data_IF_673948813700
#
_entry.id   IF_673948813700
#
_cell.length_a   1.000
_cell.length_b   1.000
_cell.length_c   1.000
_cell.angle_alpha   90.00
_cell.angle_beta   90.00
_cell.angle_gamma   90.00
#
_symmetry.space_group_name_H-M   'P 1'
#
loop_
_entity.id
_entity.type
_entity.pdbx_description
1 polymer ?
#
# COMPACT_ATOMS: atom_id res chain seq x y z
N UNK A 1 1.24 -6.47 -54.76
CA UNK A 1 2.85 -6.71 -54.01
C UNK A 1 3.40 -7.18 -52.69
N UNK A 2 2.90 -8.89 -52.54
CA UNK A 2 2.65 -9.17 -51.24
C UNK A 2 4.27 -9.34 -50.55
N UNK A 3 4.65 -8.55 -48.97
CA UNK A 3 5.78 -8.49 -48.96
C UNK A 3 6.41 -9.73 -48.21
N UNK A 4 6.68 -10.49 -49.12
CA UNK A 4 7.59 -11.99 -48.71
C UNK A 4 8.65 -11.42 -47.54
N UNK A 5 7.98 -11.54 -46.07
CA UNK A 5 8.79 -11.72 -44.94
C UNK A 5 10.48 -12.63 -44.81
N UNK A 6 11.22 -12.33 -44.77
CA UNK A 6 12.90 -13.14 -44.78
C UNK A 6 12.76 -13.73 -43.76
N UNK A 7 12.30 -14.78 -43.82
CA UNK A 7 12.68 -16.66 -42.89
C UNK A 7 13.48 -16.13 -41.84
N UNK A 8 15.15 -15.64 -42.27
CA UNK A 8 16.36 -15.66 -41.54
C UNK A 8 15.98 -14.72 -40.48
N UNK A 9 15.06 -13.68 -40.59
CA UNK A 9 14.24 -12.48 -39.37
C UNK A 9 13.70 -12.84 -38.47
N UNK A 10 12.46 -14.08 -39.38
CA UNK A 10 11.73 -14.92 -38.13
C UNK A 10 12.57 -15.59 -36.99
N UNK A 11 13.28 -16.27 -37.64
CA UNK A 11 14.51 -16.94 -36.60
C UNK A 11 15.22 -16.80 -35.76
N UNK A 12 16.01 -15.13 -36.43
CA UNK A 12 16.62 -14.56 -35.47
C UNK A 12 15.87 -13.83 -34.38
N UNK A 13 14.70 -13.15 -34.70
CA UNK A 13 13.71 -12.82 -33.83
C UNK A 13 13.27 -13.77 -32.58
N UNK A 14 12.68 -14.89 -33.13
CA UNK A 14 12.66 -16.44 -32.19
C UNK A 14 13.70 -16.58 -31.23
N UNK A 15 14.61 -16.53 -31.65
CA UNK A 15 16.53 -16.58 -30.64
C UNK A 15 16.51 -15.59 -30.56
N UNK A 16 16.15 -14.54 -30.44
CA UNK A 16 16.34 -13.75 -29.24
C UNK A 16 14.62 -13.06 -28.33
N UNK A 17 14.24 -13.68 -28.75
CA UNK A 17 12.94 -14.33 -27.71
C UNK A 17 13.01 -14.85 -26.92
N UNK A 18 13.73 -16.08 -27.20
CA UNK A 18 13.97 -17.14 -26.42
C UNK A 18 15.18 -16.70 -25.42
N UNK A 19 15.93 -15.87 -25.45
CA UNK A 19 17.08 -15.00 -24.85
C UNK A 19 16.68 -13.90 -23.92
N UNK A 20 15.73 -13.16 -24.65
CA UNK A 20 15.10 -12.19 -23.71
C UNK A 20 13.88 -12.89 -22.47
N UNK A 21 13.38 -14.22 -22.95
CA UNK A 21 12.46 -14.71 -21.98
C UNK A 21 13.48 -15.23 -21.22
N UNK A 22 14.40 -15.97 -21.64
CA UNK A 22 15.73 -16.37 -20.30
C UNK A 22 16.48 -15.64 -19.69
N UNK A 23 16.65 -14.43 -20.37
CA UNK A 23 16.94 -13.38 -19.44
C UNK A 23 15.60 -12.56 -18.83
N UNK A 24 14.86 -12.59 -19.36
CA UNK A 24 13.49 -12.20 -18.24
C UNK A 24 13.13 -13.09 -17.09
N UNK A 25 13.51 -14.24 -17.24
CA UNK A 25 13.25 -15.45 -16.04
C UNK A 25 14.73 -14.94 -15.26
N UNK A 26 15.71 -14.21 -15.69
CA UNK A 26 17.06 -14.09 -14.82
C UNK A 26 17.15 -12.58 -14.64
N UNK A 27 16.49 -11.99 -14.65
CA UNK A 27 16.20 -10.55 -14.52
C UNK A 27 15.51 -10.81 -12.85
N UNK A 28 16.12 -9.27 -12.01
CA UNK A 28 16.19 -9.44 -10.77
C UNK A 28 15.14 -8.72 -10.23
N UNK A 29 13.60 -8.01 -11.20
CA UNK A 29 12.48 -8.02 -10.05
C UNK A 29 11.60 -9.30 -10.73
N UNK A 30 11.42 -9.87 -11.92
CA UNK A 30 11.14 -10.88 -12.13
C UNK A 30 11.46 -12.11 -11.20
N UNK A 31 12.52 -12.35 -11.22
CA UNK A 31 13.17 -12.98 -10.05
C UNK A 31 12.81 -13.19 -8.76
N UNK A 32 12.70 -12.18 -8.50
CA UNK A 32 12.03 -11.38 -7.00
C UNK A 32 10.23 -12.34 -6.91
N UNK A 33 9.76 -12.00 -7.72
CA UNK A 33 8.33 -12.21 -7.89
C UNK A 33 8.55 -13.94 -7.90
N UNK A 34 8.75 -14.76 -8.76
CA UNK A 34 9.05 -16.18 -9.38
C UNK A 34 9.62 -16.62 -7.82
N UNK A 35 10.63 -15.86 -7.18
CA UNK A 35 11.44 -16.83 -5.91
C UNK A 35 10.31 -16.94 -4.94
N UNK A 36 9.35 -15.67 -4.55
CA UNK A 36 8.68 -15.15 -3.59
C UNK A 36 6.95 -15.87 -3.97
N UNK A 37 6.85 -16.08 -4.78
CA UNK A 37 5.56 -16.46 -5.25
C UNK A 37 4.65 -17.62 -5.82
N UNK A 38 5.95 -18.09 -6.34
CA UNK A 38 6.47 -19.64 -7.17
C UNK A 38 5.26 -19.41 -8.67
N UNK A 39 6.10 -20.39 -9.55
CA UNK A 39 5.64 -19.85 -10.61
C UNK A 39 3.96 -20.32 -11.56
N UNK A 40 3.23 -20.75 -10.68
CA UNK A 40 2.08 -20.87 -10.53
C UNK A 40 1.14 -19.50 -10.60
N UNK A 41 1.54 -18.64 -9.91
CA UNK A 41 0.79 -17.23 -10.24
C UNK A 41 1.15 -16.11 -11.27
N UNK A 42 2.33 -16.22 -12.05
CA UNK A 42 2.44 -15.52 -12.96
C UNK A 42 1.79 -16.26 -14.29
N UNK A 43 1.81 -17.99 -14.02
CA UNK A 43 1.12 -18.64 -14.87
C UNK A 43 -0.58 -18.49 -15.01
N UNK A 44 -1.22 -18.51 -14.11
CA UNK A 44 -2.45 -17.80 -13.79
C UNK A 44 -2.79 -16.12 -14.82
N UNK A 45 -1.91 -15.56 -14.19
CA UNK A 45 -1.94 -13.99 -14.92
C UNK A 45 -1.37 -13.38 -16.02
N UNK A 46 -0.52 -14.34 -16.98
CA UNK A 46 -0.43 -14.38 -18.32
C UNK A 46 -1.76 -14.72 -19.11
N UNK A 47 -2.60 -16.23 -18.34
CA UNK A 47 -4.12 -15.78 -18.82
C UNK A 47 -4.72 -15.12 -18.86
N UNK A 48 -4.87 -13.59 -17.78
CA UNK A 48 -5.23 -12.40 -17.74
C UNK A 48 -4.85 -11.84 -19.13
N UNK A 49 -3.34 -11.63 -19.65
CA UNK A 49 -3.07 -10.55 -20.99
C UNK A 49 -3.98 -10.47 -21.66
N UNK A 50 -4.11 -9.74 -22.01
CA UNK A 50 -4.71 -9.64 -23.85
C UNK A 50 -3.77 -10.02 -24.67
N UNK A 51 -4.50 -10.53 -25.74
CA UNK A 51 -2.99 -10.71 -26.59
C UNK A 51 -2.24 -9.65 -27.24
N UNK A 52 -1.22 -9.82 -26.85
CA UNK A 52 -0.32 -8.55 -27.02
C UNK A 52 1.13 -8.75 -28.53
N UNK A 53 1.12 -7.68 -29.14
CA UNK A 53 2.66 -7.45 -30.55
C UNK A 53 3.38 -7.69 -29.65
N UNK A 54 3.83 -8.81 -29.99
CA UNK A 54 5.57 -9.14 -29.84
C UNK A 54 6.71 -7.32 -29.83
N UNK A 55 6.61 -7.03 -29.13
CA UNK A 55 7.42 -5.31 -28.61
C UNK A 55 8.83 -5.63 -27.85
N UNK A 56 9.49 -4.40 -27.66
CA UNK A 56 10.70 -4.26 -26.88
C UNK A 56 10.25 -4.57 -25.43
N UNK A 57 9.39 -4.26 -25.20
CA UNK A 57 9.08 -4.43 -23.49
C UNK A 57 7.69 -4.88 -23.57
N UNK A 58 7.69 -6.14 -23.40
CA UNK A 58 6.70 -7.12 -23.16
C UNK A 58 5.59 -6.90 -21.95
N UNK A 59 4.17 -6.92 -21.66
CA UNK A 59 4.16 -6.55 -20.45
C UNK A 59 5.23 -7.44 -18.76
N UNK A 60 5.21 -8.79 -19.30
CA UNK A 60 6.31 -9.08 -18.13
C UNK A 60 7.20 -8.19 -17.34
N UNK A 61 8.15 -8.33 -18.86
CA UNK A 61 9.31 -7.41 -18.51
C UNK A 61 8.77 -6.10 -18.24
N UNK A 62 7.72 -4.99 -18.66
CA UNK A 62 7.09 -3.66 -18.32
C UNK A 62 6.70 -3.37 -16.92
N UNK A 63 6.07 -4.86 -16.15
CA UNK A 63 5.41 -5.07 -14.65
C UNK A 63 7.17 -4.60 -14.19
N UNK A 64 7.96 -5.81 -14.36
CA UNK A 64 9.32 -6.15 -13.78
C UNK A 64 10.54 -4.86 -13.80
N UNK A 65 10.61 -4.19 -14.66
CA UNK A 65 11.34 -2.79 -14.76
C UNK A 65 10.04 -1.81 -14.19
N UNK A 66 8.99 -1.79 -13.45
CA UNK A 66 7.99 -0.98 -13.33
C UNK A 66 8.09 -1.08 -11.70
N UNK A 67 8.54 -2.28 -11.17
CA UNK A 67 8.87 -2.98 -9.96
C UNK A 67 10.07 -2.41 -9.60
N UNK A 68 11.30 -2.71 -10.29
CA UNK A 68 12.61 -2.25 -10.23
C UNK A 68 12.72 -0.50 -9.98
N UNK A 69 11.83 0.08 -10.79
CA UNK A 69 11.70 1.73 -10.75
C UNK A 69 11.70 1.94 -9.10
N UNK A 70 10.09 1.23 -8.83
CA UNK A 70 9.53 1.92 -7.43
C UNK A 70 10.50 1.84 -6.67
N UNK A 71 11.17 0.37 -6.23
CA UNK A 71 12.19 -0.05 -5.49
C UNK A 71 13.81 0.72 -5.45
N UNK A 72 14.08 1.11 -6.81
CA UNK A 72 15.27 2.13 -7.15
C UNK A 72 15.41 3.32 -6.11
N UNK A 73 16.40 3.66 -5.48
CA UNK A 73 16.22 5.04 -4.75
C UNK A 73 15.97 6.37 -5.55
N UNK A 74 16.70 5.80 -7.23
CA UNK A 74 16.28 7.38 -8.41
C UNK A 74 14.91 7.02 -8.54
N UNK A 75 14.26 6.06 -8.98
CA UNK A 75 12.55 6.17 -8.97
C UNK A 75 12.17 6.52 -10.70
N UNK A 76 13.07 6.74 -11.28
CA UNK A 76 12.96 7.45 -12.78
C UNK A 76 13.33 6.56 -13.91
N UNK A 77 12.26 6.94 -14.82
CA UNK A 77 12.18 5.71 -15.48
C UNK A 77 13.66 5.82 -16.75
N UNK A 78 14.47 6.44 -16.51
CA UNK A 78 15.60 6.65 -17.09
C UNK A 78 16.99 5.70 -16.39
N UNK A 79 16.50 5.59 -15.15
CA UNK A 79 17.12 4.77 -14.30
C UNK A 79 16.95 3.15 -14.81
N UNK A 80 15.46 2.78 -14.31
CA UNK A 80 14.79 1.52 -14.96
C UNK A 80 15.78 1.33 -16.78
N UNK A 81 15.52 2.10 -17.42
CA UNK A 81 15.99 1.95 -18.74
C UNK A 81 17.30 1.35 -18.94
N UNK A 82 18.21 2.61 -18.12
CA UNK A 82 19.60 2.33 -18.06
C UNK A 82 20.21 1.23 -17.19
N UNK A 83 18.98 -0.02 -16.42
CA UNK A 83 19.02 -0.98 -15.99
C UNK A 83 19.15 -2.26 -16.81
N UNK A 84 17.85 -1.73 -17.59
CA UNK A 84 17.28 -2.38 -18.72
C UNK A 84 18.37 -2.85 -19.79
N UNK A 85 18.93 -2.11 -20.10
CA UNK A 85 19.82 -2.15 -21.31
C UNK A 85 21.60 -2.65 -20.39
N UNK A 86 22.42 -2.40 -19.29
CA UNK A 86 22.91 -3.14 -18.74
C UNK A 86 22.61 -4.78 -18.56
N UNK A 87 21.33 -5.34 -18.07
CA UNK A 87 20.83 -6.46 -18.06
C UNK A 87 20.94 -6.77 -19.61
N UNK A 88 20.45 -6.55 -20.36
CA UNK A 88 20.36 -7.31 -21.92
C UNK A 88 22.06 -7.13 -21.97
N UNK A 89 22.64 -6.28 -21.81
CA UNK A 89 24.40 -6.39 -22.52
C UNK A 89 25.06 -7.93 -21.99
N UNK A 90 24.76 -7.89 -20.11
CA UNK A 90 24.99 -8.84 -19.84
C UNK A 90 24.69 -10.63 -19.74
N UNK A 91 23.29 -10.40 -21.02
CA UNK A 91 22.47 -11.50 -21.48
C UNK A 91 23.13 -11.71 -22.56
N UNK A 92 23.85 -10.92 -23.19
CA UNK A 92 24.59 -11.21 -24.70
C UNK A 92 23.72 -10.57 -25.99
N UNK A 93 22.58 -10.03 -25.17
CA UNK A 93 21.67 -9.25 -26.10
C UNK A 93 22.01 -7.87 -26.51
N UNK A 94 21.85 -7.03 -27.66
CA UNK A 94 21.75 -5.80 -28.04
C UNK A 94 21.34 -4.70 -26.82
N UNK A 95 22.23 -3.85 -26.26
CA UNK A 95 21.13 -3.02 -25.16
C UNK A 95 20.47 -2.06 -25.48
N UNK A 96 20.16 -1.82 -26.52
CA UNK A 96 19.26 -0.75 -27.52
C UNK A 96 19.19 0.68 -27.06
N UNK A 97 17.90 1.45 -27.39
CA UNK A 97 18.24 2.62 -27.34
C UNK A 97 17.59 3.37 -25.69
N UNK A 98 18.73 4.16 -25.38
CA UNK A 98 18.18 4.14 -24.17
C UNK A 98 17.37 5.46 -23.53
N UNK A 99 16.00 5.90 -25.38
CA UNK A 99 15.16 6.44 -24.68
C UNK A 99 14.11 6.27 -23.97
N UNK A 100 13.30 6.98 -23.19
CA UNK A 100 12.23 6.17 -21.68
C UNK A 100 11.17 6.04 -23.00
N UNK A 101 10.89 6.53 -24.14
CA UNK A 101 9.33 6.44 -24.53
C UNK A 101 8.75 5.23 -24.26
N UNK A 102 9.70 4.75 -25.75
CA UNK A 102 9.23 2.96 -25.60
C UNK A 102 8.27 1.89 -24.40
N UNK A 103 9.21 2.68 -23.37
CA UNK A 103 9.40 2.00 -21.96
C UNK A 103 8.08 3.07 -21.40
N UNK A 104 7.75 4.21 -21.69
CA UNK A 104 6.44 5.14 -20.91
C UNK A 104 5.20 4.26 -21.59
N UNK A 105 5.41 4.45 -23.00
CA UNK A 105 4.21 3.67 -23.88
C UNK A 105 3.60 2.07 -23.67
N UNK A 106 5.10 1.17 -22.56
CA UNK A 106 4.84 -0.03 -22.30
C UNK A 106 4.25 -0.15 -21.17
N UNK A 107 4.25 0.73 -20.14
CA UNK A 107 3.72 1.14 -19.06
C UNK A 107 2.53 1.39 -19.11
N UNK A 108 2.12 2.14 -19.93
CA UNK A 108 0.88 2.73 -20.16
C UNK A 108 -0.40 1.72 -20.69
N UNK A 109 0.48 1.14 -21.50
CA UNK A 109 -0.18 -0.72 -21.96
C UNK A 109 -0.31 -1.52 -21.27
N UNK A 110 0.92 -1.68 -19.83
CA UNK A 110 0.00 -2.59 -18.58
C UNK A 110 -1.34 -2.16 -18.27
N UNK A 111 -2.23 -3.39 -18.40
CA UNK A 111 -3.42 -3.32 -17.26
C UNK A 111 -3.13 -3.09 -16.33
N UNK A 112 -3.83 -1.95 -15.83
CA UNK A 112 -4.01 -1.39 -14.50
C UNK A 112 -4.88 -2.64 -13.20
N UNK A 113 -5.76 -3.28 -13.71
CA UNK A 113 -6.75 -4.82 -13.23
C UNK A 113 -5.59 -5.76 -12.67
N UNK A 114 -4.34 -6.09 -13.98
CA UNK A 114 -3.70 -7.11 -13.57
C UNK A 114 -2.68 -6.84 -12.84
N UNK A 115 -2.06 -5.51 -13.00
CA UNK A 115 -1.72 -5.27 -11.51
C UNK A 115 -2.27 -5.26 -10.20
N UNK A 116 -3.44 -4.84 -10.00
CA UNK A 116 -4.61 -4.73 -8.75
C UNK A 116 -4.50 -5.88 -8.15
N UNK A 117 -4.67 -7.34 -9.17
CA UNK A 117 -5.27 -8.73 -8.85
C UNK A 117 -3.56 -9.21 -8.84
N UNK A 118 -2.82 -8.99 -9.15
CA UNK A 118 -1.53 -9.75 -8.79
C UNK A 118 -1.13 -9.36 -7.48
N UNK A 119 -1.36 -7.91 -6.27
CA UNK A 119 -1.03 -7.20 -5.36
C UNK A 119 -2.04 -7.94 -4.47
N UNK A 120 -3.21 -8.36 -4.83
CA UNK A 120 -4.18 -8.62 -3.82
C UNK A 120 -3.69 -10.47 -3.82
N UNK A 121 -3.67 -11.09 -5.17
CA UNK A 121 -2.79 -12.35 -5.01
C UNK A 121 -1.86 -12.78 -3.69
N UNK A 122 -1.15 -11.97 -3.63
CA UNK A 122 0.57 -11.96 -3.29
C UNK A 122 -0.45 -11.90 -1.82
N UNK A 123 -1.56 -10.68 -1.50
CA UNK A 123 -1.41 -10.59 0.38
C UNK A 123 -2.57 -11.74 0.19
N UNK A 124 -3.34 -12.33 -0.74
CA UNK A 124 -4.47 -13.74 -0.18
C UNK A 124 -3.80 -14.98 0.41
N UNK A 125 -2.81 -14.91 -0.98
CA UNK A 125 -1.50 -16.30 -0.73
C UNK A 125 -0.86 -16.15 1.06
N UNK A 126 -0.55 -14.99 1.38
CA UNK A 126 0.24 -14.74 2.62
C UNK A 126 -0.80 -14.74 3.77
N UNK A 127 -2.31 -14.49 3.64
CA UNK A 127 -3.10 -14.92 4.05
C UNK A 127 -4.04 -16.70 4.78
N UNK A 128 -3.88 -17.08 3.39
CA UNK A 128 -3.94 -18.68 3.32
C UNK A 128 -3.16 -19.34 4.24
N UNK A 129 -1.39 -18.51 3.67
CA UNK A 129 -0.31 -19.51 4.56
C UNK A 129 -0.17 -19.10 5.72
N UNK A 130 -1.30 -17.94 6.53
CA UNK A 130 -0.65 -17.71 8.22
C UNK A 130 -0.69 -18.46 9.23
N UNK A 131 0.24 -19.05 9.47
CA UNK A 131 0.34 -19.76 10.71
C UNK A 131 -0.64 -19.51 11.95
N UNK A 132 -1.21 -20.37 13.17
CA UNK A 132 -2.37 -20.10 13.90
C UNK A 132 -2.01 -19.38 14.89
N UNK A 133 -0.49 -19.93 14.93
CA UNK A 133 0.12 -18.86 16.11
C UNK A 133 0.49 -17.23 15.88
N UNK A 134 0.28 -16.76 14.72
CA UNK A 134 0.51 -15.26 14.19
C UNK A 134 -0.79 -14.71 14.52
N UNK A 135 -2.06 -15.00 14.71
CA UNK A 135 -3.50 -15.18 14.67
C UNK A 135 -4.11 -14.61 16.44
N UNK A 136 -4.54 -13.67 16.72
CA UNK A 136 -5.23 -13.66 17.57
C UNK A 136 -6.30 -14.76 17.74
N UNK A 137 -5.98 -15.84 18.61
CA UNK A 137 -6.90 -17.08 19.09
C UNK A 137 -7.64 -17.45 17.63
N UNK A 138 -6.76 -17.91 16.74
CA UNK A 138 -6.96 -18.08 15.64
C UNK A 138 -7.50 -17.69 14.51
N UNK A 139 -8.33 -16.33 14.98
CA UNK A 139 -8.45 -15.21 13.95
C UNK A 139 -7.70 -14.90 13.43
N UNK A 140 -8.35 -14.25 11.93
CA UNK A 140 -7.46 -12.58 11.39
C UNK A 140 -7.81 -11.26 12.03
N UNK A 141 -6.65 -10.49 12.40
CA UNK A 141 -7.07 -9.28 12.69
C UNK A 141 -6.96 -8.26 11.69
N UNK A 142 -7.43 -7.35 11.26
CA UNK A 142 -7.35 -6.16 9.93
C UNK A 142 -7.37 -5.11 10.60
N UNK A 143 -6.57 -3.99 9.87
CA UNK A 143 -5.79 -2.71 10.53
C UNK A 143 -6.84 -1.76 9.45
N UNK A 144 -7.15 -0.66 9.29
CA UNK A 144 -7.74 0.19 9.04
C UNK A 144 -7.06 1.33 9.44
N UNK A 145 -6.69 2.13 8.08
CA UNK A 145 -6.27 3.66 8.64
C UNK A 145 -6.59 4.35 7.23
N UNK A 146 -6.53 5.75 6.96
CA UNK A 146 -6.39 6.55 6.18
C UNK A 146 -4.86 7.19 6.10
N UNK A 147 -4.65 7.64 4.30
CA UNK A 147 -3.48 8.63 4.17
C UNK A 147 -3.83 9.54 3.32
N UNK A 148 -2.87 10.19 2.81
CA UNK A 148 -2.34 10.82 1.73
C UNK A 148 -1.17 11.20 1.00
N UNK A 149 -1.79 10.81 -0.33
CA UNK A 149 -0.40 10.99 -1.47
C UNK A 149 -0.54 12.03 -2.35
N UNK A 150 0.33 12.65 -2.39
CA UNK A 150 1.01 14.10 -3.51
C UNK A 150 1.40 13.40 -4.97
N UNK A 151 0.65 14.05 -5.98
CA UNK A 151 0.96 13.81 -7.73
C UNK A 151 1.66 15.18 -8.29
N UNK A 152 2.17 15.02 -9.42
CA UNK A 152 2.79 16.05 -10.15
C UNK A 152 1.57 16.96 -10.47
N UNK A 153 1.95 18.42 -10.40
CA UNK A 153 1.05 19.43 -10.82
C UNK A 153 0.99 19.60 -12.22
N UNK A 154 -0.16 18.77 -12.67
CA UNK A 154 -0.65 18.88 -13.74
C UNK A 154 -2.25 18.92 -14.53
N UNK A 155 -2.54 19.55 -15.24
CA UNK A 155 -3.88 19.55 -15.37
C UNK A 155 -5.19 18.67 -15.49
N UNK A 156 -4.50 17.77 -15.65
CA UNK A 156 -5.32 16.18 -15.53
C UNK A 156 -5.15 15.81 -14.12
N UNK A 157 -4.17 16.02 -12.83
CA UNK A 157 -3.68 15.17 -12.05
C UNK A 157 -4.69 16.07 -11.18
N UNK A 158 -4.55 17.76 -11.43
CA UNK A 158 -5.70 18.62 -11.07
C UNK A 158 -6.99 18.62 -11.28
N UNK A 159 -7.51 18.29 -12.26
CA UNK A 159 -9.17 17.86 -12.72
C UNK A 159 -9.58 16.61 -11.75
N UNK A 160 -9.14 15.68 -11.54
CA UNK A 160 -9.16 14.27 -10.54
C UNK A 160 -9.29 14.71 -9.09
N UNK A 161 -7.57 15.23 -9.18
CA UNK A 161 -7.51 15.18 -7.11
C UNK A 161 -6.78 16.63 -7.26
N UNK A 162 -7.98 17.71 -6.86
CA UNK A 162 -7.64 18.95 -6.82
C UNK A 162 -7.06 19.23 -5.34
N UNK A 163 -6.09 19.97 -5.69
CA UNK A 163 -5.02 20.61 -4.45
C UNK A 163 -5.93 20.42 -3.17
N UNK A 164 -5.30 21.17 -1.64
CA UNK A 164 -6.19 21.14 -0.31
C UNK A 164 -6.79 22.69 -1.06
N UNK A 165 -8.39 22.80 -0.56
CA UNK A 165 -8.66 23.67 -0.11
C UNK A 165 -8.45 24.92 0.39
N UNK A 166 -8.03 25.13 1.52
CA UNK A 166 -6.99 25.89 2.22
C UNK A 166 -5.85 26.43 1.64
N UNK A 167 -5.45 26.10 0.74
CA UNK A 167 -3.90 26.74 0.10
C UNK A 167 -4.74 27.50 -1.51
N UNK A 168 -3.73 28.39 -1.64
CA UNK A 168 -4.19 29.89 -2.79
C UNK A 168 -4.06 28.66 -3.95
N UNK A 169 -5.17 28.65 -4.70
CA UNK A 169 -5.26 28.26 -6.24
C UNK A 169 -4.17 28.32 -7.38
N UNK A 170 -3.69 26.86 -7.56
CA UNK A 170 -2.85 26.84 -8.11
C UNK A 170 -1.45 27.18 -8.02
N UNK A 171 -1.16 26.99 -6.64
CA UNK A 171 -0.48 26.90 -5.35
C UNK A 171 0.35 25.54 -4.76
N UNK A 172 -1.26 24.53 -4.78
CA UNK A 172 -0.76 23.76 -3.91
C UNK A 172 -0.61 22.24 -4.87
N UNK A 173 0.10 21.24 -4.79
CA UNK A 173 0.27 20.29 -5.65
C UNK A 173 -1.38 19.47 -5.55
N UNK A 174 -1.95 18.12 -6.45
CA UNK A 174 -2.59 17.45 -6.56
C UNK A 174 -2.64 16.45 -5.30
N UNK A 175 -3.62 16.31 -4.85
CA UNK A 175 -3.51 15.38 -3.50
C UNK A 175 -4.77 14.00 -3.48
N UNK A 176 -4.24 12.86 -3.28
CA UNK A 176 -5.56 11.79 -2.91
C UNK A 176 -5.48 11.41 -1.71
N UNK A 177 -6.88 10.82 -1.67
CA UNK A 177 -6.85 10.44 -0.28
C UNK A 177 -6.71 8.64 -0.62
N UNK A 178 -6.19 8.09 0.38
CA UNK A 178 -6.22 6.54 0.31
C UNK A 178 -6.93 6.09 1.59
N UNK A 179 -7.87 4.74 1.40
CA UNK A 179 -8.26 4.00 2.84
C UNK A 179 -7.16 2.79 2.23
N UNK A 180 -6.47 2.22 3.65
CA UNK A 180 -6.27 0.41 3.22
C UNK A 180 -6.76 -0.40 4.38
N UNK A 181 -6.67 -1.71 4.04
CA UNK A 181 -6.91 -2.75 4.70
C UNK A 181 -5.59 -3.44 5.00
N UNK A 182 -5.22 -3.48 5.95
CA UNK A 182 -3.99 -4.11 6.53
C UNK A 182 -4.16 -5.59 7.26
N UNK A 183 -3.01 -6.55 6.71
CA UNK A 183 -3.28 -7.97 8.27
C UNK A 183 -2.28 -7.24 9.29
N UNK A 184 -2.57 -7.60 10.44
CA UNK A 184 -1.86 -8.00 11.51
C UNK A 184 -1.05 -8.43 11.49
N UNK A 185 -1.61 -10.02 11.27
CA UNK A 185 -0.35 -11.13 11.40
C UNK A 185 0.94 -10.84 10.70
N UNK A 186 0.60 -10.72 9.26
CA UNK A 186 1.70 -10.57 8.09
C UNK A 186 2.32 -8.94 7.88
N UNK A 187 1.35 -7.95 8.00
CA UNK A 187 1.55 -6.36 7.39
C UNK A 187 1.39 -6.42 6.00
N UNK A 188 0.54 -7.50 5.10
CA UNK A 188 0.38 -7.40 3.88
C UNK A 188 -0.94 -6.10 3.69
N UNK A 189 -0.74 -5.51 2.78
CA UNK A 189 -1.48 -4.45 2.53
C UNK A 189 -2.80 -5.04 1.39
N UNK A 190 -3.67 -5.24 1.87
CA UNK A 190 -4.95 -6.48 1.09
C UNK A 190 -5.89 -5.92 0.08
N UNK A 191 -6.05 -4.58 0.34
CA UNK A 191 -6.69 -3.78 -0.52
C UNK A 191 -6.66 -2.41 -0.10
N UNK A 192 -6.34 -1.06 -1.08
CA UNK A 192 -6.54 -0.17 -1.32
C UNK A 192 -7.81 1.03 -1.91
N UNK A 193 -8.29 1.29 -1.49
CA UNK A 193 -9.49 2.46 -2.10
C UNK A 193 -8.48 3.79 -2.30
N UNK A 194 -9.14 4.68 -3.47
CA UNK A 194 -8.47 5.89 -3.60
C UNK A 194 -9.39 6.70 -4.19
N UNK A 195 -9.05 7.57 -3.73
CA UNK A 195 -10.50 8.96 -4.25
C UNK A 195 -10.04 10.51 -4.01
N UNK A 196 -10.56 11.48 -4.78
CA UNK A 196 -9.90 12.73 -4.37
C UNK A 196 -9.87 13.33 -3.12
N UNK A 197 -9.50 14.35 -2.36
CA UNK A 197 -8.99 14.05 -0.73
C UNK A 197 -10.58 15.28 -0.78
N UNK A 198 -10.91 16.20 -1.68
CA UNK A 198 -11.86 17.21 -2.08
C UNK A 198 -13.06 16.49 -2.60
N UNK A 199 -14.28 16.38 -2.12
CA UNK A 199 -15.90 16.66 -2.80
C UNK A 199 -16.70 15.44 -1.89
N UNK A 200 -17.36 15.72 -2.42
CA UNK A 200 -18.70 14.70 -1.95
C UNK A 200 -19.12 13.39 -2.16
N UNK A 201 -19.19 12.63 -1.08
CA UNK A 201 -18.66 10.91 -0.99
C UNK A 201 -17.22 10.93 -1.08
N UNK A 202 -15.85 11.58 -1.09
CA UNK A 202 -14.86 11.44 -1.30
C UNK A 202 -14.22 11.22 0.70
N UNK A 203 -15.07 11.24 1.36
CA UNK A 203 -14.77 10.72 2.78
C UNK A 203 -14.09 9.44 3.11
N UNK A 204 -13.01 9.01 4.37
CA UNK A 204 -12.68 8.04 4.41
C UNK A 204 -13.81 6.63 4.46
N UNK A 205 -14.62 6.74 5.27
CA UNK A 205 -15.71 6.11 5.50
C UNK A 205 -16.51 5.65 3.67
N UNK A 206 -16.61 6.68 2.72
CA UNK A 206 -16.74 6.27 1.44
C UNK A 206 -16.05 5.64 0.55
N UNK A 207 -15.08 6.10 1.20
CA UNK A 207 -13.66 5.02 0.42
C UNK A 207 -13.48 3.30 0.84
N UNK A 208 -13.58 3.58 2.18
CA UNK A 208 -13.58 2.22 3.33
C UNK A 208 -15.10 1.48 2.90
N UNK A 209 -15.91 1.66 2.15
CA UNK A 209 -17.66 0.72 2.29
C UNK A 209 -16.78 -0.07 1.27
N UNK A 210 -15.76 0.82 -0.26
CA UNK A 210 -15.13 -0.13 -1.49
C UNK A 210 -14.98 -1.28 -0.75
N UNK A 211 -14.11 -1.64 0.58
CA UNK A 211 -12.86 -2.33 1.46
C UNK A 211 -13.39 -2.79 1.74
N UNK A 212 -15.10 -3.19 2.51
CA UNK A 212 -15.48 -4.13 2.73
C UNK A 212 -15.57 -5.46 2.35
N UNK A 213 -15.20 -6.00 1.48
CA UNK A 213 -15.12 -7.36 0.44
C UNK A 213 -13.93 -8.19 1.34
N UNK A 214 -13.36 -7.18 1.63
CA UNK A 214 -11.85 -7.59 2.47
C UNK A 214 -12.00 -8.17 3.86
N UNK A 215 -12.96 -7.99 4.51
CA UNK A 215 -13.85 -8.94 5.48
C UNK A 215 -14.41 -10.01 5.46
N UNK A 216 -14.34 -11.07 5.99
CA UNK A 216 -15.06 -11.89 6.06
C UNK A 216 -15.58 -12.50 7.77
N UNK A 217 -16.54 -13.31 7.77
CA UNK A 217 -16.83 -13.71 8.84
C UNK A 217 -16.26 -14.55 10.07
N UNK A 218 -16.08 -13.89 11.36
CA UNK A 218 -14.70 -14.04 11.96
C UNK A 218 -13.43 -13.34 12.24
N UNK A 219 -13.34 -12.27 11.27
CA UNK A 219 -12.70 -11.19 11.08
C UNK A 219 -12.64 -10.53 12.40
N UNK A 220 -11.59 -9.84 12.56
CA UNK A 220 -11.63 -8.36 13.84
C UNK A 220 -10.93 -7.27 12.80
N UNK A 221 -12.11 -6.06 13.08
CA UNK A 221 -11.41 -5.21 12.66
C UNK A 221 -10.88 -4.05 13.92
N UNK A 222 -9.71 -3.36 13.55
CA UNK A 222 -9.01 -2.35 14.45
C UNK A 222 -8.93 -1.15 13.95
N UNK A 223 -9.74 0.06 14.09
CA UNK A 223 -9.53 1.16 13.09
C UNK A 223 -9.65 2.18 14.87
N UNK A 224 -9.09 3.49 14.28
CA UNK A 224 -9.36 4.78 15.04
C UNK A 224 -10.47 5.02 15.65
N UNK A 225 -10.96 6.26 16.28
CA UNK A 225 -12.12 6.63 16.28
C UNK A 225 -13.09 7.29 15.33
N UNK A 226 -12.05 7.68 14.37
CA UNK A 226 -13.17 8.10 12.88
C UNK A 226 -14.20 7.19 12.73
N UNK A 227 -13.63 5.72 12.52
CA UNK A 227 -14.34 4.92 12.12
C UNK A 227 -15.58 4.16 12.70
N UNK A 228 -15.72 4.41 14.18
CA UNK A 228 -16.43 3.99 15.52
C UNK A 228 -18.33 4.93 14.71
N UNK A 229 -18.55 5.08 13.93
CA UNK A 229 -20.06 5.19 13.42
C UNK A 229 -20.94 4.05 13.42
N UNK A 230 -21.94 4.41 13.84
CA UNK A 230 -23.35 3.48 13.73
C UNK A 230 -23.72 2.37 12.70
N UNK A 231 -23.74 3.16 11.45
CA UNK A 231 -24.11 2.09 9.87
C UNK A 231 -22.65 1.59 9.65
N UNK A 232 -21.59 1.79 10.19
CA UNK A 232 -20.49 1.14 9.67
C UNK A 232 -20.02 -0.46 10.92
N UNK A 233 -20.88 0.02 12.07
CA UNK A 233 -20.65 -1.17 13.34
C UNK A 233 -21.71 -2.37 13.10
N UNK A 234 -22.91 -1.88 12.51
CA UNK A 234 -24.30 -2.47 12.08
C UNK A 234 -23.73 -3.35 10.68
N UNK A 235 -22.92 -2.71 9.52
CA UNK A 235 -22.33 -3.41 8.60
C UNK A 235 -21.60 -4.45 9.07
N UNK A 236 -20.68 -4.50 9.80
CA UNK A 236 -19.73 -5.28 10.24
C UNK A 236 -20.60 -6.44 11.25
N UNK A 237 -21.41 -6.03 11.87
CA UNK A 237 -22.34 -7.11 12.68
C UNK A 237 -22.96 -7.75 12.26
N UNK A 238 -23.53 -7.02 11.06
CA UNK A 238 -24.26 -8.15 10.28
C UNK A 238 -23.46 -9.33 9.04
N UNK A 239 -21.97 -8.84 8.99
CA UNK A 239 -21.07 -10.01 8.51
C UNK A 239 -20.23 -10.53 8.88
N UNK A 240 -20.63 -10.61 10.37
CA UNK A 240 -20.23 -11.40 11.44
C UNK A 240 -18.71 -11.01 12.29
N UNK A 241 -18.32 -9.79 11.64
CA UNK A 241 -17.18 -9.02 11.76
C UNK A 241 -16.92 -8.90 13.30
N UNK A 242 -15.82 -8.86 14.26
CA UNK A 242 -16.03 -8.19 15.31
C UNK A 242 -14.92 -6.70 14.84
N UNK A 243 -15.18 -5.65 16.26
CA UNK A 243 -14.13 -4.87 15.84
C UNK A 243 -14.27 -4.53 17.31
N UNK A 244 -13.09 -3.46 17.25
CA UNK A 244 -12.27 -2.40 18.37
C UNK A 244 -12.00 -1.66 18.14
N UNK A 245 -12.82 -0.56 18.14
CA UNK A 245 -12.72 0.91 17.66
C UNK A 245 -12.46 2.01 19.30
N UNK A 246 -11.92 2.96 19.18
CA UNK A 246 -11.52 4.35 19.73
C UNK A 246 -13.65 4.47 20.10
N UNK A 247 -13.77 5.48 20.91
CA UNK A 247 -15.32 5.61 20.46
C UNK A 247 -15.02 7.10 20.24
N UNK A 248 -15.81 7.51 18.96
CA UNK A 248 -15.79 8.78 18.13
C UNK A 248 -16.31 9.97 19.51
N UNK A 249 -15.48 11.00 18.98
CA UNK A 249 -15.56 11.97 20.26
C UNK A 249 -16.99 12.79 20.60
N UNK A 250 -17.40 12.56 19.44
CA UNK A 250 -19.07 12.89 19.49
C UNK A 250 -20.25 12.22 20.60
N UNK A 251 -19.81 11.26 20.49
CA UNK A 251 -20.68 10.13 21.90
C UNK A 251 -20.16 10.51 22.96
N UNK A 252 -21.24 10.54 23.95
CA UNK A 252 -20.57 10.88 25.22
C UNK A 252 -20.91 9.22 26.25
N UNK A 253 -20.31 8.44 26.94
CA UNK A 253 -20.91 7.22 27.14
C UNK A 253 -20.94 7.70 28.82
N UNK A 254 -22.07 7.48 28.99
CA UNK A 254 -22.61 7.34 30.49
C UNK A 254 -22.63 5.78 31.26
N UNK A 255 -21.18 5.76 31.80
CA UNK A 255 -21.09 4.01 32.60
C UNK A 255 -22.50 3.92 33.76
N UNK A 256 -23.34 4.64 34.11
CA UNK A 256 -23.82 4.60 34.67
C UNK A 256 -25.51 3.62 34.06
N UNK A 257 -25.41 3.98 33.00
CA UNK A 257 -26.51 2.98 32.48
C UNK A 257 -26.00 2.22 31.43
N UNK A 258 -27.20 1.12 31.67
CA UNK A 258 -26.87 -0.01 30.68
C UNK A 258 -26.48 -1.55 31.77
N UNK A 259 -26.38 -2.73 31.32
CA UNK A 259 -25.68 -3.94 32.14
C UNK A 259 -24.14 -3.35 31.89
N UNK A 260 -23.79 -2.85 33.58
CA UNK A 260 -22.28 -3.34 34.41
C UNK A 260 -21.79 -4.61 33.60
N UNK A 261 -20.61 -4.62 33.34
CA UNK A 261 -19.72 -5.95 33.37
C UNK A 261 -18.39 -5.86 34.40
N UNK A 262 -18.31 -4.42 34.26
CA UNK A 262 -17.46 -4.01 35.99
C UNK A 262 -16.86 -2.80 35.93
N UNK A 263 -15.65 -2.18 36.52
CA UNK A 263 -15.83 -0.97 36.61
C UNK A 263 -15.29 0.04 35.42
N UNK A 264 -16.21 0.95 34.71
CA UNK A 264 -16.15 1.54 33.19
C UNK A 264 -16.31 0.49 32.58
N UNK A 265 -17.21 -0.15 32.05
CA UNK A 265 -17.10 -1.67 31.45
C UNK A 265 -18.71 -1.89 31.44
N UNK A 266 -19.34 -1.64 30.23
CA UNK A 266 -20.80 -1.74 30.39
C UNK A 266 -21.36 -2.26 29.25
N UNK A 267 -22.64 -3.02 29.10
CA UNK A 267 -22.76 -2.89 27.95
C UNK A 267 -24.07 -1.54 27.70
N UNK A 268 -24.04 -1.23 26.07
CA UNK A 268 -24.82 -0.17 26.40
C UNK A 268 -25.52 0.13 24.38
N UNK A 269 -26.91 0.27 24.65
CA UNK A 269 -27.96 0.33 23.59
C UNK A 269 -27.81 1.63 22.56
N UNK A 270 -27.03 1.35 21.61
CA UNK A 270 -26.88 2.51 20.59
C UNK A 270 -28.39 2.31 19.41
N UNK A 271 -28.71 3.32 19.65
CA UNK A 271 -30.09 4.06 18.89
C UNK A 271 -29.87 4.21 17.57
N UNK A 272 -30.40 4.32 16.49
CA UNK A 272 -30.26 4.13 14.97
C UNK A 272 -30.23 5.73 14.82
N UNK A 273 -28.97 6.47 14.38
CA UNK A 273 -29.19 8.14 14.18
C UNK A 273 -30.36 8.30 12.76
N UNK A 274 -30.57 9.39 12.73
CA UNK A 274 -31.18 10.38 11.67
C UNK A 274 -30.59 9.31 10.41
N UNK A 275 -31.47 9.42 9.08
CA UNK A 275 -31.02 8.93 7.87
C UNK A 275 -29.93 9.82 7.45
N UNK A 276 -28.03 9.62 7.07
CA UNK A 276 -27.72 10.36 6.43
C UNK A 276 -28.39 10.48 5.15
N UNK A 277 -27.60 12.13 4.78
CA UNK A 277 -28.42 12.67 2.86
C UNK A 277 -28.09 11.26 2.16
N UNK A 278 -26.38 10.49 2.02
CA UNK A 278 -26.14 9.66 1.32
C UNK A 278 -26.29 8.60 1.14
N UNK A 279 -27.39 7.73 2.13
CA UNK A 279 -28.05 6.53 2.19
C UNK A 279 -29.42 6.83 1.60
N UNK A 280 -30.08 5.95 0.81
CA UNK A 280 -31.13 5.77 0.09
C UNK A 280 -32.24 5.20 1.64
N UNK A 281 -33.45 4.93 1.30
CA UNK A 281 -34.64 5.00 2.49
C UNK A 281 -34.40 3.43 2.56
N UNK A 282 -34.24 2.45 1.44
CA UNK A 282 -33.99 1.42 1.56
C UNK A 282 -33.09 0.89 2.47
N UNK A 283 -32.35 1.54 1.44
CA UNK A 283 -30.89 0.86 2.88
C UNK A 283 -30.55 1.21 4.66
N UNK A 284 -31.34 2.26 4.46
CA UNK A 284 -31.09 2.94 5.89
C UNK A 284 -32.44 2.04 6.75
N UNK A 285 -33.41 1.65 5.86
CA UNK A 285 -34.38 0.92 6.96
C UNK A 285 -34.51 -0.85 6.36
N UNK A 286 -33.10 -1.06 6.17
CA UNK A 286 -32.17 -2.34 6.39
C UNK A 286 -31.44 -2.46 7.59
N UNK A 287 -30.95 -1.42 8.12
CA UNK A 287 -30.10 -1.19 8.94
C UNK A 287 -31.12 -1.82 10.79
N UNK A 288 -30.90 -2.26 12.09
CA UNK A 288 -31.22 -2.43 13.18
C UNK A 288 -31.68 -1.12 13.84
N UNK A 289 -32.88 -0.94 14.49
CA UNK A 289 -33.11 0.37 15.33
C UNK A 289 -31.93 0.51 16.07
N UNK A 290 -31.72 -0.51 17.26
CA UNK A 290 -30.87 -0.64 17.94
C UNK A 290 -29.61 -1.28 17.55
N UNK A 291 -28.48 -1.18 18.41
CA UNK A 291 -27.11 -2.18 18.42
C UNK A 291 -26.70 -2.07 19.89
N UNK A 292 -26.62 -3.41 20.15
CA UNK A 292 -26.04 -3.65 21.48
C UNK A 292 -24.38 -4.16 21.37
N UNK A 293 -23.75 -2.63 22.21
CA UNK A 293 -22.13 -2.94 22.06
C UNK A 293 -21.74 -2.87 23.28
N UNK A 294 -20.58 -2.88 23.62
CA UNK A 294 -19.50 -3.34 24.95
C UNK A 294 -19.36 -1.82 24.45
N UNK A 295 -18.66 -1.18 25.81
CA UNK A 295 -18.12 0.25 25.69
C UNK A 295 -17.16 0.25 26.94
N UNK A 296 -15.98 -0.08 26.52
CA UNK A 296 -15.35 -0.06 27.81
C UNK A 296 -13.66 0.74 28.27
N UNK A 297 -13.70 1.33 29.21
CA UNK A 297 -12.53 2.92 29.34
C UNK A 297 -10.85 2.01 30.14
N UNK A 298 -10.42 2.17 28.94
CA UNK A 298 -8.92 1.63 28.97
C UNK A 298 -7.93 2.59 29.05
N UNK A 299 -7.19 3.12 30.09
CA UNK A 299 -6.89 4.25 30.29
C UNK A 299 -7.56 5.32 30.19
N UNK A 300 -7.08 6.69 29.23
CA UNK A 300 -7.71 7.74 29.04
C UNK A 300 -8.73 7.63 28.01
N UNK A 301 -8.56 6.28 27.44
CA UNK A 301 -9.70 6.16 26.32
C UNK A 301 -11.30 5.17 26.64
N UNK A 302 -12.24 5.63 25.85
CA UNK A 302 -13.00 5.03 25.85
C UNK A 302 -13.32 3.99 24.66
N UNK A 303 -13.24 2.88 24.54
CA UNK A 303 -13.76 1.59 23.69
C UNK A 303 -15.01 1.30 23.22
N UNK A 304 -14.60 0.90 21.95
CA UNK A 304 -16.27 0.27 21.59
C UNK A 304 -16.18 -0.96 21.26
N UNK A 305 -16.70 -2.31 21.11
CA UNK A 305 -16.80 -3.39 20.66
C UNK A 305 -17.68 -4.41 20.72
N UNK A 306 -17.44 -4.92 19.47
CA UNK A 306 -18.54 -6.42 19.21
C UNK A 306 -18.64 -7.95 20.60
N UNK A 307 -17.13 -7.42 21.52
CA UNK A 307 -16.68 -8.59 22.46
C UNK A 307 -17.89 -8.31 23.69
N UNK A 308 -18.95 -8.93 23.50
CA UNK A 308 -19.91 -8.25 24.45
C UNK A 308 -19.82 -9.02 26.20
N UNK A 309 -19.16 -10.55 25.71
CA UNK A 309 -19.43 -11.11 26.70
C UNK A 309 -17.57 -11.01 27.76
N UNK A 310 -17.39 -10.54 28.85
CA UNK A 310 -16.44 -10.66 29.23
C UNK A 310 -15.44 -11.67 29.81
N UNK A 311 -16.11 -12.78 29.59
CA UNK A 311 -15.63 -13.91 30.73
C UNK A 311 -14.91 -14.38 28.76
N UNK A 312 -15.52 -14.02 27.92
CA UNK A 312 -14.54 -14.64 26.65
C UNK A 312 -13.54 -13.77 26.43
N UNK A 313 -14.14 -12.48 26.25
CA UNK A 313 -12.71 -11.20 26.04
C UNK A 313 -12.92 -10.21 27.05
N UNK A 314 -11.66 -10.56 27.97
CA UNK A 314 -11.87 -9.75 29.21
C UNK A 314 -11.43 -7.87 28.74
N UNK A 315 -11.56 -7.00 29.59
CA UNK A 315 -11.23 -5.83 28.84
C UNK A 315 -9.83 -5.52 28.97
N UNK A 316 -8.47 -5.85 29.67
CA UNK A 316 -7.62 -6.33 29.57
C UNK A 316 -6.82 -6.39 28.05
N UNK A 317 -7.31 -7.48 27.23
CA UNK A 317 -7.39 -8.48 26.13
C UNK A 317 -8.00 -7.08 25.37
N UNK A 318 -9.28 -6.47 25.30
CA UNK A 318 -10.15 -5.60 24.47
C UNK A 318 -8.90 -4.36 24.49
N UNK A 319 -8.20 -3.87 25.29
CA UNK A 319 -7.28 -2.76 25.60
C UNK A 319 -5.72 -3.23 24.99
N UNK A 320 -5.57 -4.75 24.88
CA UNK A 320 -4.11 -5.36 24.22
C UNK A 320 -4.52 -5.39 22.32
N UNK A 321 -5.78 -5.71 21.90
CA UNK A 321 -5.71 -5.21 20.87
C UNK A 321 -5.92 -4.13 20.52
N UNK A 322 -6.31 -2.96 21.05
CA UNK A 322 -6.15 -1.47 20.71
C UNK A 322 -5.71 -1.26 20.13
N UNK A 323 -4.47 -1.60 20.75
CA UNK A 323 -2.63 -0.89 20.86
C UNK A 323 -2.27 -1.58 19.22
N UNK A 324 -2.59 -2.78 19.33
CA UNK A 324 -2.14 -3.23 18.07
C UNK A 324 -2.56 -2.11 16.84
N UNK A 325 -3.71 -1.24 17.06
CA UNK A 325 -4.24 -0.65 15.98
C UNK A 325 -2.70 0.20 15.26
N UNK A 326 -1.75 0.51 16.08
CA UNK A 326 -0.08 1.39 16.23
C UNK A 326 0.13 1.17 14.59
N UNK A 327 0.24 -0.28 14.59
CA UNK A 327 1.33 -0.90 13.53
C UNK A 327 0.53 -0.52 12.22
N UNK A 328 -0.81 -0.08 11.60
CA UNK A 328 -0.74 0.10 11.07
C UNK A 328 -0.50 1.33 10.01
N UNK A 329 -0.14 2.66 11.56
CA UNK A 329 0.77 3.96 11.15
C UNK A 329 2.12 3.73 10.97
N UNK A 330 2.69 2.51 10.84
CA UNK A 330 3.99 1.59 11.15
C UNK A 330 4.21 1.30 9.20
N UNK A 331 3.29 0.20 8.95
CA UNK A 331 2.96 -0.21 7.19
C UNK A 331 2.55 1.47 6.62
N UNK A 332 2.10 2.47 6.60
CA UNK A 332 2.08 3.27 6.10
C UNK A 332 3.12 4.19 5.68
N UNK A 333 3.71 4.25 6.93
CA UNK A 333 5.16 5.19 6.82
C UNK A 333 6.00 4.52 5.90
N UNK A 334 5.48 2.87 5.89
CA UNK A 334 6.78 1.71 5.12
C UNK A 334 6.78 2.09 3.93
N UNK A 335 5.19 2.00 3.39
CA UNK A 335 4.73 2.19 1.98
C UNK A 335 5.27 4.13 1.27
N UNK A 336 5.16 4.88 2.59
CA UNK A 336 4.86 5.88 1.95
C UNK A 336 6.65 6.55 2.17
N UNK A 337 7.58 6.30 3.13
CA UNK A 337 8.17 7.14 3.09
C UNK A 337 9.45 6.11 2.47
N UNK A 338 9.68 4.68 3.11
CA UNK A 338 10.40 4.00 2.71
C UNK A 338 10.47 3.64 1.36
N UNK A 339 9.11 3.39 0.70
CA UNK A 339 9.22 2.75 -0.81
C UNK A 339 9.37 4.15 -1.23
N UNK A 340 8.59 5.43 -0.79
CA UNK A 340 8.63 6.58 -1.80
C UNK A 340 7.38 7.44 -2.46
N UNK A 341 5.99 6.19 -1.56
CA UNK A 341 4.64 6.18 -2.49
C UNK A 341 4.36 7.91 -2.02
N UNK A 342 4.96 8.42 -0.95
CA UNK A 342 4.26 9.90 -0.63
C UNK A 342 3.98 10.61 -1.31
N UNK A 343 4.72 10.94 -2.85
CA UNK A 343 4.64 11.62 -3.73
C UNK A 343 5.01 10.88 -5.24
N UNK A 344 3.91 10.36 -5.98
CA UNK A 344 4.05 10.08 -7.43
C UNK A 344 4.55 10.50 -7.93
N UNK A 345 5.05 9.69 -9.65
CA UNK A 345 5.62 10.47 -10.38
C UNK A 345 5.33 10.67 -11.83
N UNK A 346 4.33 9.82 -11.81
CA UNK A 346 2.98 10.08 -13.26
C UNK A 346 2.61 11.52 -13.21
N UNK A 347 2.54 11.55 -14.71
CA UNK A 347 1.39 12.71 -14.80
C UNK A 347 0.06 12.98 -15.36
N UNK A 348 -0.55 11.44 -15.35
CA UNK A 348 -1.85 11.23 -15.88
C UNK A 348 -2.55 10.78 -14.53
N UNK A 349 -3.94 11.05 -14.37
CA UNK A 349 -4.85 10.05 -13.33
C UNK A 349 -4.37 8.86 -13.25
N UNK A 350 -4.42 8.20 -14.40
CA UNK A 350 -5.00 6.74 -14.83
C UNK A 350 -2.98 6.08 -14.48
N UNK A 351 -2.47 6.80 -14.44
CA UNK A 351 -1.08 6.37 -14.42
C UNK A 351 -0.65 6.19 -12.91
N UNK A 352 -0.66 7.65 -12.32
CA UNK A 352 -0.31 7.65 -10.79
C UNK A 352 -1.80 6.59 -10.26
N UNK A 353 -2.80 6.51 -10.33
CA UNK A 353 -3.58 4.86 -10.01
C UNK A 353 -2.53 3.63 -10.14
N UNK A 354 -1.81 3.88 -11.34
CA UNK A 354 -1.16 1.87 -11.85
C UNK A 354 0.33 2.58 -10.81
N UNK A 355 0.80 3.60 -10.96
CA UNK A 355 2.15 3.31 -10.22
C UNK A 355 1.55 3.14 -8.57
N UNK A 356 0.36 3.68 -8.01
CA UNK A 356 -0.21 3.28 -6.91
C UNK A 356 -0.31 1.75 -6.73
N UNK A 357 -0.67 0.94 -7.47
CA UNK A 357 -0.43 -0.34 -7.44
C UNK A 357 0.94 -1.53 -7.29
N UNK A 358 1.92 -0.22 -8.57
CA UNK A 358 3.06 -1.05 -8.44
C UNK A 358 3.97 -0.99 -6.95
N UNK A 359 3.33 0.04 -6.24
CA UNK A 359 3.93 0.29 -4.59
C UNK A 359 3.27 -0.88 -3.88
N UNK A 360 2.36 -1.21 -4.21
CA UNK A 360 1.24 -2.03 -3.08
C UNK A 360 2.16 -3.30 -3.68
N UNK A 361 2.13 -3.59 -4.91
CA UNK A 361 2.68 -4.97 -5.31
C UNK A 361 4.24 -5.31 -4.38
N UNK A 362 4.66 -3.91 -4.77
CA UNK A 362 6.43 -4.25 -4.42
C UNK A 362 5.88 -4.10 -2.57
N UNK A 363 5.65 -3.55 -2.19
CA UNK A 363 5.84 -3.22 -0.70
C UNK A 363 4.75 -5.15 -0.30
N UNK A 364 3.90 -5.46 -1.02
CA UNK A 364 3.62 -6.87 -0.64
C UNK A 364 4.18 -7.86 -0.71
N UNK A 365 5.42 -8.39 -1.77
CA UNK A 365 6.50 -8.86 -2.44
C UNK A 365 7.48 -8.65 -0.92
N UNK A 366 7.83 -7.29 -0.36
CA UNK A 366 8.97 -7.62 0.72
C UNK A 366 8.45 -7.82 1.88
N UNK A 367 6.82 -7.75 2.27
CA UNK A 367 6.34 -8.61 3.30
C UNK A 367 5.84 -9.54 3.11
N UNK A 368 5.95 -10.30 2.13
CA UNK A 368 6.42 -12.08 1.47
C UNK A 368 7.60 -12.35 2.43
N UNK A 369 8.47 -12.11 1.82
CA UNK A 369 9.56 -12.23 1.98
C UNK A 369 10.07 -12.49 3.64
N UNK A 370 9.51 -10.81 4.26
CA UNK A 370 9.88 -11.09 5.69
C UNK A 370 8.71 -12.02 6.08
N UNK A 371 8.02 -12.51 6.09
CA UNK A 371 7.03 -13.71 6.51
C UNK A 371 7.74 -15.11 6.25
N UNK A 372 8.50 -15.22 4.67
CA UNK A 372 9.22 -16.35 4.85
C UNK A 372 9.88 -16.46 5.68
N UNK A 373 10.90 -15.29 5.48
CA UNK A 373 11.98 -15.13 6.84
C UNK A 373 11.64 -15.48 8.47
N UNK A 374 10.61 -15.19 8.60
CA UNK A 374 10.35 -14.85 10.05
C UNK A 374 9.33 -16.43 10.18
N UNK A 375 8.44 -17.42 9.15
CA UNK A 375 8.59 -18.60 9.38
C UNK A 375 9.54 -19.36 9.74
N UNK A 376 10.65 -19.49 8.78
CA UNK A 376 12.28 -20.32 9.13
C UNK A 376 13.10 -19.87 10.42
N UNK A 377 12.93 -18.62 10.88
CA UNK A 377 13.94 -18.01 12.54
C UNK A 377 12.56 -18.11 13.39
N UNK A 378 11.48 -18.75 13.27
CA UNK A 378 10.54 -18.95 14.43
C UNK A 378 10.28 -17.50 15.14
N UNK A 379 9.74 -16.80 14.22
CA UNK A 379 9.38 -15.04 14.94
C UNK A 379 8.44 -14.28 14.58
N UNK A 380 7.83 -13.70 14.83
CA UNK A 380 6.99 -13.16 14.16
C UNK A 380 6.92 -11.54 12.97
N UNK A 381 6.55 -12.12 11.88
CA UNK A 381 6.89 -10.99 10.95
C UNK A 381 7.32 -9.55 11.20
N UNK A 382 6.58 -9.12 12.20
CA UNK A 382 6.49 -7.69 12.39
C UNK A 382 7.58 -7.48 13.55
N UNK A 383 8.13 -8.31 13.95
CA UNK A 383 9.44 -8.50 14.39
C UNK A 383 11.07 -7.97 13.68
N UNK A 384 10.75 -8.47 12.75
CA UNK A 384 11.87 -7.90 11.14
C UNK A 384 11.44 -6.76 10.87
N UNK A 385 12.33 -5.96 10.23
CA UNK A 385 12.95 -4.59 9.48
C UNK A 385 12.72 -4.66 8.07
N UNK A 386 11.71 -3.88 8.64
CA UNK A 386 10.96 -3.67 6.72
C UNK A 386 12.44 -3.06 6.17
N UNK A 387 12.73 -1.98 6.20
CA UNK A 387 13.69 -1.17 5.60
C UNK A 387 15.02 -1.91 5.25
N UNK A 388 15.57 -3.10 6.57
CA UNK A 388 16.74 -3.76 6.16
C UNK A 388 16.46 -4.80 5.25
N UNK A 389 14.99 -5.86 5.41
CA UNK A 389 14.36 -6.76 4.06
C UNK A 389 14.78 -5.88 2.59
N UNK A 390 14.08 -4.88 2.71
CA UNK A 390 14.64 -4.13 1.59
C UNK A 390 15.98 -4.07 1.09
N UNK A 391 16.66 -3.61 1.79
CA UNK A 391 18.04 -3.58 1.92
C UNK A 391 19.19 -4.72 1.33
N UNK A 392 18.49 -5.50 2.19
CA UNK A 392 18.97 -7.07 1.90
C UNK A 392 18.86 -7.64 0.63
N UNK A 393 17.53 -8.00 0.12
CA UNK A 393 16.96 -7.96 -1.12
C UNK A 393 17.77 -7.51 -2.20
N UNK A 394 17.56 -6.11 -2.03
CA UNK A 394 18.05 -5.48 -3.17
C UNK A 394 19.82 -5.81 -3.15
N UNK A 395 20.56 -5.75 -2.15
CA UNK A 395 21.81 -6.01 -2.31
C UNK A 395 22.42 -7.61 -2.78
N UNK A 396 21.57 -8.27 -2.39
CA UNK A 396 21.43 -10.16 -3.26
C UNK A 396 21.04 -9.99 -3.87
N UNK A 397 20.07 -9.29 -4.93
CA UNK A 397 19.41 -9.30 -6.23
C UNK A 397 20.70 -8.82 -7.29
N UNK A 398 21.60 -7.93 -6.57
CA UNK A 398 22.08 -7.28 -7.74
C UNK A 398 23.39 -7.98 -8.12
N UNK A 399 24.04 -9.09 -6.58
CA UNK A 399 24.70 -10.06 -6.88
C UNK A 399 24.57 -11.10 -7.47
N UNK A 400 23.38 -12.00 -7.35
CA UNK A 400 22.42 -13.06 -7.35
C UNK A 400 22.94 -12.87 -9.39
N UNK A 401 22.81 -11.57 -9.99
CA UNK A 401 22.63 -11.69 -11.12
C UNK A 401 24.01 -11.45 -11.79
N UNK A 402 25.34 -11.40 -11.50
CA UNK A 402 26.61 -11.78 -11.31
C UNK A 402 27.23 -12.92 -11.31
N UNK A 403 26.76 -13.74 -10.10
CA UNK A 403 27.14 -15.48 -9.72
C UNK A 403 25.79 -16.22 -10.81
N UNK A 404 27.12 -17.26 -11.01
CA UNK A 404 26.16 -18.50 -11.88
C UNK A 404 26.22 -19.49 -10.40
N UNK A 405 26.48 -18.90 -8.84
CA UNK A 405 25.90 -20.17 -7.98
C UNK A 405 24.47 -20.17 -7.72
N UNK A 406 23.95 -21.50 -7.25
CA UNK A 406 22.38 -21.75 -7.36
C UNK A 406 21.85 -20.81 -5.98
N UNK A 407 20.73 -20.18 -6.45
CA UNK A 407 19.94 -19.37 -5.33
C UNK A 407 19.80 -19.84 -3.65
N UNK A 408 20.80 -19.54 -2.98
CA UNK A 408 20.53 -19.85 -1.44
C UNK A 408 19.40 -19.19 -0.65
N UNK A 409 18.63 -19.36 -1.07
CA UNK A 409 17.43 -18.55 -0.18
C UNK A 409 17.61 -18.89 1.21
N UNK A 410 17.52 -20.07 2.12
CA UNK A 410 17.70 -20.70 3.51
C UNK A 410 18.87 -19.26 3.98
N UNK A 411 19.52 -18.74 3.02
CA UNK A 411 21.07 -17.98 3.44
C UNK A 411 20.02 -16.41 3.14
N UNK A 412 19.27 -16.11 2.62
CA UNK A 412 18.91 -14.46 2.57
C UNK A 412 17.94 -14.55 3.70
N UNK A 413 17.16 -15.70 3.87
CA UNK A 413 16.14 -15.39 4.98
C UNK A 413 16.39 -15.67 6.57
N UNK A 414 17.87 -16.20 6.60
CA UNK A 414 18.69 -15.83 7.76
C UNK A 414 19.15 -14.47 8.04
N UNK A 415 19.57 -13.63 6.67
CA UNK A 415 20.09 -12.48 7.02
C UNK A 415 18.76 -11.33 6.89
N UNK A 416 17.63 -11.71 6.51
CA UNK A 416 16.58 -10.85 6.94
C UNK A 416 16.25 -11.14 8.42
N UNK A 417 16.20 -12.56 8.70
CA UNK A 417 15.74 -12.79 9.87
C UNK A 417 16.77 -12.05 11.39
N UNK A 418 18.18 -11.56 11.06
CA UNK A 418 19.32 -11.23 11.83
C UNK A 418 18.84 -9.80 12.49
N UNK A 419 18.25 -8.73 11.76
CA UNK A 419 17.91 -7.66 12.15
C UNK A 419 16.51 -7.82 12.48
N UNK A 420 16.30 -7.54 13.73
CA UNK A 420 14.92 -7.23 14.68
C UNK A 420 14.60 -5.85 14.95
N UNK A 421 13.28 -5.69 14.79
CA UNK A 421 12.90 -4.19 15.12
C UNK A 421 12.74 -3.96 16.85
N UNK A 422 13.77 -3.18 17.59
CA UNK A 422 14.44 -3.36 18.44
C UNK A 422 13.04 -2.38 19.45
N UNK A 423 13.12 -3.40 20.53
CA UNK A 423 12.15 -2.65 21.78
C UNK A 423 13.13 -1.86 22.22
N UNK A 424 12.58 -0.49 22.54
CA UNK A 424 13.64 0.67 23.20
C UNK A 424 12.95 1.16 24.41
N UNK A 425 12.33 0.60 25.10
CA UNK A 425 11.49 1.05 26.21
C UNK A 425 12.31 1.88 27.36
N UNK A 426 11.62 3.03 28.00
CA UNK A 426 12.21 4.38 27.80
C UNK A 426 12.91 5.14 27.51
N UNK A 427 12.77 4.98 25.93
CA UNK A 427 13.19 5.86 24.76
C UNK A 427 11.83 7.53 24.55
N UNK A 428 12.27 8.65 25.42
CA UNK A 428 11.70 9.45 25.04
C UNK A 428 11.77 10.53 24.11
N UNK A 429 11.73 10.71 22.89
CA UNK A 429 11.86 11.19 21.53
C UNK A 429 11.10 12.68 22.04
N UNK A 430 11.71 13.98 22.03
CA UNK A 430 11.38 15.03 21.51
C UNK A 430 11.09 15.43 20.86
N UNK A 431 9.27 16.04 20.00
CA UNK A 431 8.24 15.90 19.23
C UNK A 431 9.01 17.48 18.58
N UNK A 432 10.38 18.17 19.08
CA UNK A 432 10.38 19.20 18.21
C UNK A 432 11.65 18.69 17.25
N UNK A 433 11.67 19.21 16.00
CA UNK A 433 12.77 18.62 14.99
C UNK A 433 13.50 19.75 14.19
N UNK A 434 14.16 20.06 14.45
CA UNK A 434 15.59 21.26 13.81
C UNK A 434 15.29 21.14 12.56
N UNK A 435 14.30 21.95 11.50
CA UNK A 435 14.45 22.04 10.45
C UNK A 435 15.65 22.49 9.62
N UNK A 436 15.89 21.75 8.61
CA UNK A 436 17.20 21.95 7.78
C UNK A 436 16.68 22.97 6.90
N UNK A 437 17.78 24.32 6.48
CA UNK A 437 17.86 25.31 5.85
C UNK A 437 16.90 24.64 4.14
N UNK A 438 16.33 25.44 3.56
CA UNK A 438 15.87 24.96 2.46
C UNK A 438 16.49 26.11 1.68
N UNK A 439 17.27 25.74 0.62
CA UNK A 439 17.79 25.94 -0.76
C UNK A 439 16.92 27.41 -0.98
N UNK A 440 15.70 26.91 -1.28
CA UNK A 440 14.60 28.46 -2.04
C UNK A 440 13.38 28.13 -1.07
N UNK A 441 13.15 29.23 -1.08
CA UNK A 441 11.63 30.14 -0.35
C UNK A 441 10.47 29.00 -0.91
N UNK A 442 9.46 29.07 -0.18
CA UNK A 442 8.19 28.48 -0.46
C UNK A 442 7.97 29.58 -1.73
N UNK A 443 7.19 28.59 -2.22
CA UNK A 443 6.45 29.47 -3.63
C UNK A 443 5.56 29.58 -3.35
N UNK A 444 5.02 31.06 -2.91
CA UNK A 444 3.74 31.67 -2.47
C UNK A 444 2.82 32.29 -3.62
N UNK A 445 2.85 31.90 -5.08
CA UNK A 445 2.23 32.14 -5.81
C UNK A 445 2.05 30.89 -6.66
N UNK A 446 1.29 30.86 -8.07
CA UNK A 446 1.29 30.39 -8.85
C UNK A 446 2.73 30.24 -9.67
N UNK A 447 3.19 29.21 -10.67
CA UNK A 447 4.71 28.76 -10.77
C UNK A 447 4.79 29.38 -12.08
N UNK A 448 3.46 30.39 -13.01
CA UNK A 448 3.04 30.44 -14.35
C UNK A 448 3.70 31.42 -13.27
N UNK A 449 3.48 32.15 -12.85
CA UNK A 449 3.13 33.74 -12.49
C UNK A 449 4.72 33.92 -11.65
N UNK A 450 4.91 33.07 -10.89
CA UNK A 450 6.87 33.36 -10.84
C UNK A 450 7.57 33.27 -11.75
N UNK A 451 7.44 32.63 -12.80
CA UNK A 451 8.04 32.10 -14.15
C UNK A 451 8.19 33.70 -14.60
N UNK A 452 6.21 34.38 -14.85
CA UNK A 452 6.79 35.34 -15.79
C UNK A 452 7.40 36.91 -15.24
N UNK A 453 7.01 36.56 -13.14
CA UNK A 453 8.03 37.89 -12.56
C UNK A 453 9.59 37.68 -12.83
N UNK A 454 10.11 35.87 -12.84
CA UNK A 454 11.71 36.09 -12.74
C UNK A 454 11.52 36.59 -14.55
N UNK A 455 11.03 36.57 -15.02
CA UNK A 455 11.45 36.91 -17.04
C UNK A 455 11.53 38.27 -16.97
N UNK A 456 10.12 38.86 -16.05
CA UNK A 456 10.43 40.46 -16.26
C UNK A 456 11.34 41.59 -15.09
N UNK A 457 12.05 40.37 -14.34
CA UNK A 457 12.11 41.42 -13.43
C UNK A 457 13.79 40.37 -12.67
N UNK A 458 14.17 39.36 -13.10
CA UNK A 458 14.66 38.35 -12.67
C UNK A 458 15.03 37.75 -11.77
N UNK A 459 15.61 36.60 -11.42
CA UNK A 459 15.78 36.08 -9.83
C UNK A 459 15.67 36.76 -8.57
N UNK A 460 14.39 36.65 -7.86
CA UNK A 460 14.90 37.18 -6.32
C UNK A 460 16.60 36.67 -6.02
N UNK A 461 17.15 38.15 -5.19
CA UNK A 461 18.08 37.71 -4.83
C UNK A 461 17.77 36.41 -3.65
N UNK A 462 19.24 36.08 -3.38
CA UNK A 462 18.87 34.81 -2.24
C UNK A 462 19.16 35.93 -1.15
N UNK A 463 18.05 35.84 -0.36
CA UNK A 463 18.20 36.25 0.98
C UNK A 463 19.38 35.23 1.89
N UNK A 464 20.50 36.35 1.77
CA UNK A 464 21.15 35.42 2.64
C UNK A 464 20.86 35.34 4.07
N UNK A 465 20.89 34.26 4.74
CA UNK A 465 20.69 34.17 5.92
C UNK A 465 21.49 34.15 6.74
#
# INVERSE_FOLDING_TARGET
MENKRNPRSARQQRHVRKQVQKAARQVDSMSFFNLVTGPDLLGELEALLPEYRERKYPPTVTLAMFLGQVLSADGSCQNAVNEAMVSRLLSGVEPGSANTGSYSDARKRLPRELVQELARSVARQMGTRTPAQWRWRGRHIKLVDGTTILMPDTAGNQGQYPQHGSQKAGAGFPIARLVGVISLAHGALLDVAMGPYKGKGTGEHALFRELLQCFAKGDIMLADSYYASYFLIAALMAMGVDFVFEQHGARHTDFRTGEKLGRRDHLAQWVRPARPQWMSLEEYDSFPAELTVRETKVGKKVLVTSFLNPRAVCKREVGSLFVQRWNVELDLRNVKDTLGMAVLSCKTPEMCAKELWIYVLAYNLIRLLMAQAAAQADVLPRQLSFKHTMQVWLAWSHKQFLSDTPEDLPALFRLIAYVRVGKRPGRIEPRAVKQRPKPFPRLHTTRRRARRNIRLHGHPQRLRA
#
